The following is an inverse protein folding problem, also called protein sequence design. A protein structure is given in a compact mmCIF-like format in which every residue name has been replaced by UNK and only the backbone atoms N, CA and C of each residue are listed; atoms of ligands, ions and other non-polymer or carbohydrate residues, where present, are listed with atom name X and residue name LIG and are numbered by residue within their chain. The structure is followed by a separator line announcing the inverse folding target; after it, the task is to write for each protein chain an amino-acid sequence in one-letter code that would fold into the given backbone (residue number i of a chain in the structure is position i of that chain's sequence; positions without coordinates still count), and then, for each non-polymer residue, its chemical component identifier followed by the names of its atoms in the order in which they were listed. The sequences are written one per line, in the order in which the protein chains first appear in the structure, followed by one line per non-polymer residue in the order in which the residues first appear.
data_IF_440928442472
#
_entry.id   IF_440928442472
#
_cell.length_a   1.000
_cell.length_b   1.000
_cell.length_c   1.000
_cell.angle_alpha   90.00
_cell.angle_beta   90.00
_cell.angle_gamma   90.00
#
_symmetry.space_group_name_H-M   'P 1'
#
loop_
_entity.id
_entity.type
_entity.pdbx_description
1 polymer ?
#
# COMPACT_ATOMS: atom_id res chain seq x y z
N UNK A 1 25.60 32.40 12.45
CA UNK A 1 24.62 31.21 12.42
C UNK A 1 23.44 31.46 11.64
N UNK A 2 23.21 32.75 11.26
CA UNK A 2 21.88 32.69 10.50
C UNK A 2 22.19 32.00 8.49
N UNK A 3 23.66 32.45 8.26
CA UNK A 3 23.87 32.00 6.88
C UNK A 3 23.69 30.49 6.43
N UNK A 4 23.88 29.65 7.45
CA UNK A 4 23.49 27.95 6.90
C UNK A 4 22.37 27.86 7.52
N UNK A 5 21.19 28.56 8.40
CA UNK A 5 19.94 28.03 8.59
C UNK A 5 19.45 28.40 7.37
N UNK A 6 19.24 30.11 6.81
CA UNK A 6 18.58 30.17 5.89
C UNK A 6 18.73 29.41 4.77
N UNK A 7 20.11 29.15 3.64
CA UNK A 7 19.80 27.85 2.70
C UNK A 7 19.24 26.75 3.06
N UNK A 8 19.94 26.25 4.33
CA UNK A 8 19.51 24.66 4.32
C UNK A 8 17.64 24.64 4.57
N UNK A 9 17.24 25.71 5.49
CA UNK A 9 15.56 25.57 5.01
C UNK A 9 14.97 25.61 3.73
N UNK A 10 15.61 26.72 2.92
CA UNK A 10 15.01 26.97 1.43
C UNK A 10 15.53 25.16 0.38
N UNK A 11 16.11 24.50 1.17
CA UNK A 11 16.68 23.28 0.14
C UNK A 11 16.03 22.35 0.72
N UNK A 12 15.51 22.03 2.09
CA UNK A 12 14.96 21.01 2.98
C UNK A 12 13.03 21.49 2.07
N UNK A 13 13.00 22.98 2.11
CA UNK A 13 11.44 23.19 1.68
C UNK A 13 11.20 22.75 0.36
N UNK A 14 12.44 23.01 -0.63
CA UNK A 14 12.31 22.60 -2.02
C UNK A 14 11.84 21.33 -1.92
N UNK A 15 12.59 20.25 -0.94
CA UNK A 15 12.46 18.77 -1.37
C UNK A 15 11.34 18.07 -0.62
N UNK A 16 11.05 18.93 0.00
CA UNK A 16 9.75 18.22 0.92
C UNK A 16 8.43 18.76 -0.37
N UNK A 17 8.56 19.83 -1.13
CA UNK A 17 7.67 20.41 -2.38
C UNK A 17 7.76 19.24 -3.43
N UNK A 18 8.61 18.97 -3.61
CA UNK A 18 9.15 18.17 -5.18
C UNK A 18 8.74 16.89 -4.67
N UNK A 19 8.82 16.07 -3.34
CA UNK A 19 8.41 14.83 -3.11
C UNK A 19 6.63 14.75 -2.86
N UNK A 20 6.38 15.82 -2.71
CA UNK A 20 4.77 15.99 -2.11
C UNK A 20 3.68 15.75 -3.72
N UNK A 21 4.79 16.77 -5.13
CA UNK A 21 3.89 16.89 -6.07
C UNK A 21 2.75 15.85 -6.74
N UNK A 22 3.54 14.87 -6.71
CA UNK A 22 2.82 13.58 -7.18
C UNK A 22 1.69 12.90 -6.24
N UNK A 23 1.58 13.39 -5.36
CA UNK A 23 0.31 13.33 -4.02
C UNK A 23 -0.61 14.69 -4.48
N UNK A 24 -0.39 15.87 -4.78
CA UNK A 24 -0.82 16.99 -5.46
C UNK A 24 -1.89 16.61 -6.65
N UNK A 25 -0.87 16.23 -7.52
CA UNK A 25 -1.16 15.57 -8.96
C UNK A 25 -2.60 14.47 -9.26
N UNK A 26 -2.45 13.49 -8.46
CA UNK A 26 -3.38 12.38 -8.06
C UNK A 26 -4.36 12.40 -6.94
N UNK A 27 -4.15 13.44 -6.00
CA UNK A 27 -5.19 14.18 -5.10
C UNK A 27 -5.38 12.82 -3.93
N UNK A 28 -5.00 11.92 -4.17
CA UNK A 28 -5.16 10.81 -2.88
C UNK A 28 -3.99 9.98 -2.51
N UNK A 29 -4.07 9.29 -1.46
CA UNK A 29 -2.92 8.52 -1.47
C UNK A 29 -3.91 7.11 -1.89
N UNK A 30 -3.53 5.75 -2.25
CA UNK A 30 -3.94 4.78 -2.99
C UNK A 30 -4.56 4.19 -1.62
N UNK A 31 -5.39 3.24 -1.31
CA UNK A 31 -6.33 2.94 -0.71
C UNK A 31 -5.04 1.37 -0.06
N UNK A 32 -4.56 1.25 1.51
CA UNK A 32 -3.45 1.29 1.36
C UNK A 32 -3.78 -0.66 1.90
N UNK A 33 -5.13 -0.43 1.79
CA UNK A 33 -5.90 -1.81 2.37
C UNK A 33 -5.87 -2.82 1.44
N UNK A 34 -5.11 -3.63 1.67
CA UNK A 34 -4.56 -4.81 0.22
C UNK A 34 -6.31 -5.23 -0.43
N UNK A 35 -7.78 -5.77 0.08
CA UNK A 35 -8.55 -6.06 -0.03
C UNK A 35 -9.61 -4.70 -0.77
N UNK A 36 -9.33 -3.71 -0.90
CA UNK A 36 -9.57 -2.26 -0.98
C UNK A 36 -9.03 -1.48 -2.18
N UNK A 37 -7.86 -1.92 -2.30
CA UNK A 37 -7.18 -1.55 -3.36
C UNK A 37 -7.01 -1.90 -4.62
N UNK A 38 -8.31 -1.09 -5.87
CA UNK A 38 -7.90 -1.78 -7.31
C UNK A 38 -6.73 -1.80 -7.90
N UNK A 39 -5.61 -1.27 -7.96
CA UNK A 39 -4.24 -1.63 -8.47
C UNK A 39 -3.97 -2.77 -7.39
N UNK A 40 -3.66 -3.48 -6.58
CA UNK A 40 -3.31 -5.00 -5.94
C UNK A 40 -4.22 -5.88 -6.42
N UNK A 41 -5.75 -5.48 -6.52
CA UNK A 41 -6.75 -6.42 -7.30
C UNK A 41 -6.54 -7.01 -8.30
N UNK A 42 -6.34 -5.27 -9.38
CA UNK A 42 -5.53 -5.69 -10.57
C UNK A 42 -4.32 -6.98 -10.90
N UNK A 43 -3.51 -6.84 -10.07
CA UNK A 43 -2.44 -8.06 -9.86
C UNK A 43 -2.58 -9.26 -9.43
N UNK A 44 -3.72 -8.88 -9.04
CA UNK A 44 -3.88 -10.60 -8.52
C UNK A 44 -4.35 -10.51 -6.89
N UNK A 45 -3.14 -9.64 -6.62
CA UNK A 45 -3.21 -9.36 -4.71
C UNK A 45 -4.40 -9.09 -4.08
N UNK A 46 -4.71 -10.52 -3.26
CA UNK A 46 -5.79 -10.74 -2.26
C UNK A 46 -5.37 -10.67 -0.97
N UNK A 47 -6.32 -10.76 0.43
CA UNK A 47 -5.81 -10.91 1.60
C UNK A 47 -5.41 -12.58 1.52
N UNK A 48 -4.06 -12.45 2.90
CA UNK A 48 -3.68 -13.71 2.69
C UNK A 48 -4.76 -14.74 3.00
N UNK A 49 -6.17 -14.81 3.79
CA UNK A 49 -7.15 -15.72 3.80
C UNK A 49 -7.43 -16.05 2.64
N UNK A 50 -8.02 -15.19 1.52
CA UNK A 50 -8.23 -15.50 0.22
C UNK A 50 -7.43 -15.92 -0.61
N UNK A 51 -5.94 -15.58 -0.52
CA UNK A 51 -5.15 -16.22 -1.27
C UNK A 51 -4.96 -17.70 -0.78
N UNK A 52 -5.18 -18.49 0.54
CA UNK A 52 -4.73 -19.28 0.95
C UNK A 52 -5.89 -19.77 0.38
N UNK A 53 -7.32 -19.50 0.64
CA UNK A 53 -8.34 -19.76 -0.03
C UNK A 53 -8.31 -20.68 -1.57
N UNK A 54 -7.96 -19.37 -2.50
CA UNK A 54 -7.46 -19.73 -3.64
C UNK A 54 -6.45 -20.84 -3.92
N UNK A 55 -5.32 -21.09 -3.24
CA UNK A 55 -4.48 -21.90 -3.83
C UNK A 55 -4.95 -23.39 -3.09
N UNK A 56 -5.80 -23.00 -1.98
CA UNK A 56 -6.35 -24.34 -1.74
C UNK A 56 -6.65 -25.39 -2.73
N UNK A 57 -6.30 -26.69 -2.89
CA UNK A 57 -6.42 -27.40 -4.13
C UNK A 57 -7.24 -28.29 -3.70
N UNK A 58 -8.15 -29.19 -3.65
CA UNK A 58 -9.78 -30.13 -3.54
C UNK A 58 -8.67 -30.99 -3.10
N UNK A 59 -8.82 -31.55 -2.05
CA UNK A 59 -8.21 -32.69 -1.42
C UNK A 59 -9.49 -33.54 -0.80
N UNK A 60 -9.59 -34.85 -1.15
CA UNK A 60 -11.23 -34.88 -0.37
C UNK A 60 -11.08 -35.96 0.90
N UNK A 61 -9.71 -36.11 1.62
CA UNK A 61 -9.42 -36.34 2.95
C UNK A 61 -8.73 -34.92 3.90
N UNK A 62 -9.58 -33.36 3.30
CA UNK A 62 -10.02 -32.54 3.72
C UNK A 62 -10.40 -32.63 5.19
N UNK A 63 -9.38 -32.18 6.38
CA UNK A 63 -9.99 -31.88 7.73
C UNK A 63 -11.25 -30.90 7.64
N UNK A 64 -12.17 -30.79 8.23
CA UNK A 64 -13.59 -29.57 8.22
C UNK A 64 -12.43 -28.55 9.44
N UNK A 65 -11.34 -27.54 8.87
CA UNK A 65 -11.28 -26.33 10.13
C UNK A 65 -12.50 -25.59 10.19
N UNK A 66 -12.02 -24.87 11.05
CA UNK A 66 -13.26 -24.21 12.03
C UNK A 66 -13.19 -23.10 10.82
N UNK A 67 -14.39 -22.42 10.59
CA UNK A 67 -14.71 -21.38 9.42
C UNK A 67 -14.01 -19.90 10.42
N UNK A 68 -13.02 -19.84 10.19
CA UNK A 68 -12.74 -18.39 10.48
C UNK A 68 -12.28 -16.85 9.70
N UNK A 69 -13.76 -16.58 9.53
CA UNK A 69 -14.23 -15.42 9.08
C UNK A 69 -13.26 -14.87 7.90
#
# INVERSE_FOLDING_TARGET
MEKILLPTLIIVGISVALLSVGIFIKGKFVNGHVSSNKALAREGVHCATTQDRESRTENPHAVKEHPSL
#
